data_IF_916059233093
#
_entry.id   IF_916059233093
#
_cell.length_a   1.000
_cell.length_b   1.000
_cell.length_c   1.000
_cell.angle_alpha   90.00
_cell.angle_beta   90.00
_cell.angle_gamma   90.00
#
_symmetry.space_group_name_H-M   'P 1'
#
loop_
_entity.id
_entity.type
_entity.pdbx_description
1 polymer ?
#
# COMPACT_ATOMS: atom_id res chain seq x y z
N UNK A 1 -30.13 -18.98 -27.08
CA UNK A 1 -28.59 -17.67 -27.31
C UNK A 1 -29.82 -16.61 -28.09
N UNK A 2 -29.28 -15.30 -27.57
CA UNK A 2 -29.77 -14.13 -27.98
C UNK A 2 -29.22 -13.13 -29.27
N UNK A 3 -29.32 -13.12 -29.92
CA UNK A 3 -29.23 -12.43 -31.23
C UNK A 3 -29.05 -10.80 -31.31
N UNK A 4 -27.83 -10.72 -30.85
CA UNK A 4 -27.30 -9.61 -31.22
C UNK A 4 -27.49 -8.33 -31.96
N UNK A 5 -28.16 -8.15 -32.36
CA UNK A 5 -28.81 -7.44 -34.03
C UNK A 5 -29.08 -5.91 -33.47
N UNK A 6 -28.06 -5.31 -33.36
CA UNK A 6 -27.80 -3.85 -33.52
C UNK A 6 -27.22 -3.00 -32.74
N UNK A 7 -26.44 -3.47 -31.47
CA UNK A 7 -25.69 -2.43 -30.61
C UNK A 7 -23.96 -3.16 -30.54
N UNK A 8 -23.66 -3.93 -31.35
CA UNK A 8 -22.36 -4.74 -30.94
C UNK A 8 -21.70 -4.84 -32.74
N UNK A 9 -20.69 -4.10 -32.86
CA UNK A 9 -19.45 -3.87 -33.94
C UNK A 9 -19.34 -5.50 -34.13
N UNK A 10 -19.75 -6.41 -35.34
CA UNK A 10 -19.38 -7.94 -35.87
C UNK A 10 -17.84 -8.52 -35.18
N UNK A 11 -17.01 -7.29 -34.85
CA UNK A 11 -15.87 -7.48 -34.36
C UNK A 11 -16.02 -8.53 -32.84
N UNK A 12 -17.05 -8.54 -32.39
CA UNK A 12 -17.30 -8.48 -30.67
C UNK A 12 -17.96 -10.04 -30.92
N UNK A 13 -18.35 -10.34 -31.63
CA UNK A 13 -18.94 -11.47 -32.46
C UNK A 13 -18.31 -12.89 -31.75
N UNK A 14 -19.05 -13.85 -31.10
CA UNK A 14 -18.37 -14.81 -31.00
C UNK A 14 -17.38 -15.71 -31.83
N UNK A 15 -18.49 -15.98 -32.75
CA UNK A 15 -17.87 -16.30 -34.51
C UNK A 15 -16.22 -15.57 -34.45
N UNK A 16 -16.18 -13.94 -34.69
CA UNK A 16 -15.42 -13.53 -34.93
C UNK A 16 -14.00 -13.63 -33.68
N UNK A 17 -14.25 -13.41 -32.57
CA UNK A 17 -13.35 -14.18 -31.64
C UNK A 17 -12.71 -15.47 -31.74
N UNK A 18 -13.51 -16.71 -32.32
CA UNK A 18 -13.11 -17.75 -32.03
C UNK A 18 -12.26 -17.98 -33.44
N UNK A 19 -12.47 -17.45 -34.82
CA UNK A 19 -11.90 -17.11 -35.56
C UNK A 19 -10.09 -16.20 -34.97
N UNK A 20 -10.41 -15.22 -34.94
CA UNK A 20 -8.92 -14.83 -34.27
C UNK A 20 -8.33 -15.18 -33.50
N UNK A 21 -9.08 -16.18 -32.54
CA UNK A 21 -8.09 -17.13 -31.84
C UNK A 21 -7.93 -18.02 -31.58
N UNK A 22 -8.38 -19.26 -32.62
CA UNK A 22 -8.59 -20.26 -33.77
C UNK A 22 -6.91 -20.49 -34.10
N UNK A 23 -5.73 -19.20 -34.55
CA UNK A 23 -4.75 -19.95 -35.37
C UNK A 23 -4.44 -21.37 -34.01
N UNK A 24 -3.43 -21.94 -34.75
CA UNK A 24 -3.37 -23.16 -33.38
C UNK A 24 -1.77 -22.02 -32.58
N UNK A 25 -2.37 -23.02 -31.82
CA UNK A 25 -1.15 -22.50 -30.58
C UNK A 25 -0.18 -23.96 -30.97
N UNK A 26 0.43 -23.44 -31.94
CA UNK A 26 1.65 -24.38 -32.37
C UNK A 26 2.20 -25.02 -31.06
N UNK A 27 1.94 -26.11 -30.91
CA UNK A 27 2.61 -27.40 -30.25
C UNK A 27 4.24 -27.29 -30.41
N UNK A 28 4.45 -26.85 -29.08
CA UNK A 28 6.19 -26.57 -28.43
C UNK A 28 6.90 -28.04 -29.25
N UNK A 29 8.04 -27.30 -30.47
CA UNK A 29 8.63 -28.58 -31.06
C UNK A 29 9.55 -29.43 -30.52
N UNK A 30 9.59 -30.76 -30.02
CA UNK A 30 10.92 -31.69 -29.14
C UNK A 30 11.92 -30.62 -29.01
N UNK A 31 12.72 -30.56 -28.11
CA UNK A 31 14.14 -30.36 -27.83
C UNK A 31 14.91 -30.31 -28.81
N UNK A 32 14.56 -31.63 -29.27
CA UNK A 32 15.87 -32.21 -29.84
C UNK A 32 15.47 -31.63 -31.15
N UNK A 33 14.59 -30.81 -31.83
CA UNK A 33 14.32 -30.31 -33.37
C UNK A 33 15.06 -29.09 -33.59
N UNK A 34 15.40 -28.43 -32.07
CA UNK A 34 15.37 -27.12 -32.22
C UNK A 34 16.47 -26.37 -32.59
N UNK A 35 16.80 -25.59 -33.85
CA UNK A 35 18.13 -25.65 -33.84
C UNK A 35 18.76 -24.22 -33.37
N UNK A 36 19.77 -24.18 -31.95
CA UNK A 36 19.89 -23.45 -31.33
C UNK A 36 20.71 -22.84 -32.05
N UNK A 37 20.94 -21.74 -32.31
CA UNK A 37 22.50 -20.22 -32.49
C UNK A 37 23.64 -20.91 -31.83
N UNK A 38 24.61 -20.80 -32.07
CA UNK A 38 26.00 -21.36 -31.27
C UNK A 38 26.17 -20.14 -29.96
N UNK A 39 25.65 -18.80 -30.33
CA UNK A 39 25.78 -18.07 -29.01
C UNK A 39 24.90 -17.98 -28.06
N UNK A 40 23.78 -18.65 -28.24
CA UNK A 40 22.58 -19.31 -27.50
C UNK A 40 23.31 -20.86 -26.79
N UNK A 41 23.76 -21.83 -27.13
CA UNK A 41 24.43 -22.79 -26.99
C UNK A 41 25.27 -22.57 -25.95
N UNK A 42 26.16 -21.83 -25.97
CA UNK A 42 27.65 -20.89 -25.26
C UNK A 42 26.90 -20.38 -23.56
N UNK A 43 25.66 -19.96 -24.05
CA UNK A 43 25.30 -19.00 -23.04
C UNK A 43 25.35 -20.36 -21.31
N UNK A 44 26.07 -19.85 -20.22
CA UNK A 44 25.81 -20.34 -19.28
C UNK A 44 24.60 -19.86 -18.33
N UNK A 45 23.28 -20.16 -18.10
CA UNK A 45 22.79 -19.39 -17.59
C UNK A 45 22.74 -19.73 -16.06
N UNK A 46 22.91 -18.94 -15.47
CA UNK A 46 23.47 -19.15 -13.61
C UNK A 46 22.31 -18.88 -13.04
N UNK A 47 22.01 -19.97 -12.36
CA UNK A 47 21.11 -19.75 -10.74
C UNK A 47 21.22 -18.41 -10.38
N UNK A 48 19.86 -17.29 -9.93
CA UNK A 48 19.79 -16.31 -9.21
C UNK A 48 20.85 -16.56 -8.21
N UNK A 49 21.73 -15.29 -7.80
CA UNK A 49 22.69 -15.57 -6.69
C UNK A 49 21.97 -15.91 -5.33
N UNK A 50 20.83 -15.38 -5.03
CA UNK A 50 19.81 -16.20 -4.06
C UNK A 50 18.36 -16.31 -4.04
N UNK A 51 17.73 -16.41 -3.59
CA UNK A 51 16.42 -15.97 -3.30
C UNK A 51 16.13 -15.31 -2.38
N UNK A 52 14.96 -13.99 -2.92
CA UNK A 52 14.45 -12.84 -2.39
C UNK A 52 13.31 -13.39 -0.85
N UNK A 53 14.33 -12.35 -0.05
CA UNK A 53 13.68 -13.13 1.28
C UNK A 53 11.67 -13.22 0.77
N UNK A 54 11.11 -13.86 1.58
CA UNK A 54 9.30 -14.20 1.39
C UNK A 54 9.25 -12.71 2.17
N UNK A 55 7.95 -12.05 1.06
CA UNK A 55 7.00 -11.27 1.39
C UNK A 55 7.91 -10.41 0.13
N UNK A 56 6.80 -8.82 0.51
CA UNK A 56 7.14 -7.94 -0.72
C UNK A 56 8.78 -6.97 0.07
N UNK A 57 8.80 -6.87 -1.28
CA UNK A 57 9.93 -5.45 -0.95
C UNK A 57 10.06 -4.73 -0.37
N UNK A 58 10.85 -4.25 0.93
CA UNK A 58 10.57 -2.95 1.49
C UNK A 58 10.53 -1.78 1.01
N UNK A 59 9.41 -0.70 0.66
CA UNK A 59 9.76 0.58 0.29
C UNK A 59 10.53 1.00 0.71
N UNK A 60 11.79 1.59 0.30
CA UNK A 60 13.00 2.34 0.74
C UNK A 60 12.53 4.07 0.56
N UNK A 61 11.71 3.99 1.29
CA UNK A 61 11.43 5.65 1.64
C UNK A 61 12.77 6.48 1.61
N UNK A 62 12.92 7.20 0.15
CA UNK A 62 13.83 8.40 -0.10
C UNK A 62 13.30 9.55 0.69
N UNK A 63 13.85 10.27 1.29
CA UNK A 63 13.73 11.50 2.07
C UNK A 63 13.00 12.46 1.40
N UNK A 64 12.48 13.25 1.28
CA UNK A 64 12.87 14.68 0.31
C UNK A 64 13.76 15.35 0.77
N UNK A 65 14.21 15.71 1.79
CA UNK A 65 15.49 16.56 2.24
C UNK A 65 16.61 15.32 1.69
N UNK A 66 17.38 15.84 0.75
CA UNK A 66 18.93 15.26 0.52
C UNK A 66 19.76 15.99 2.13
N UNK A 67 19.57 16.73 2.55
CA UNK A 67 20.54 17.06 3.77
C UNK A 67 20.39 15.84 4.47
N UNK A 68 22.02 15.29 4.36
CA UNK A 68 22.52 14.55 5.43
C UNK A 68 21.85 14.81 7.06
N UNK A 69 21.82 13.50 7.47
CA UNK A 69 21.84 13.37 8.85
C UNK A 69 22.11 14.94 10.05
N UNK A 70 21.51 16.00 10.28
CA UNK A 70 21.42 16.86 10.67
C UNK A 70 22.36 16.45 12.53
N UNK A 71 23.23 16.04 12.55
CA UNK A 71 23.74 15.67 13.81
C UNK A 71 23.03 16.21 14.89
N UNK A 72 21.93 15.78 15.73
CA UNK A 72 21.25 16.45 16.89
C UNK A 72 22.16 16.89 18.26
N UNK A 73 22.34 17.64 18.55
CA UNK A 73 22.75 18.74 19.58
C UNK A 73 21.91 18.60 20.61
N UNK A 74 23.14 18.93 22.12
CA UNK A 74 22.25 18.58 22.66
C UNK A 74 21.66 20.11 23.38
N UNK A 75 19.78 20.03 23.37
CA UNK A 75 19.48 20.95 24.29
C UNK A 75 19.99 21.61 25.26
N UNK A 76 20.54 20.90 26.24
CA UNK A 76 21.30 21.58 27.95
C UNK A 76 22.71 22.16 27.34
N UNK A 77 23.57 21.37 26.77
CA UNK A 77 24.71 21.85 26.12
C UNK A 77 25.41 21.91 24.90
N UNK A 78 24.60 21.98 23.49
CA UNK A 78 24.67 22.32 22.69
C UNK A 78 25.56 21.71 21.58
N UNK A 79 26.34 20.47 22.28
CA UNK A 79 27.41 19.35 21.79
C UNK A 79 26.70 18.50 20.54
N UNK A 80 26.69 17.44 19.85
CA UNK A 80 26.77 16.77 18.85
C UNK A 80 26.52 15.52 19.88
N UNK A 81 26.37 14.21 19.16
CA UNK A 81 26.50 12.73 19.82
C UNK A 81 25.59 11.96 20.82
N UNK A 82 25.07 13.11 21.59
CA UNK A 82 23.91 12.91 23.00
C UNK A 82 22.81 13.32 22.84
N UNK A 83 21.77 12.81 23.43
CA UNK A 83 20.67 13.50 23.64
C UNK A 83 20.14 14.46 24.88
N UNK A 84 19.38 15.18 25.38
CA UNK A 84 18.99 15.70 26.26
C UNK A 84 18.64 14.78 27.82
N UNK A 85 18.42 14.00 27.29
CA UNK A 85 17.96 12.51 28.28
C UNK A 85 19.66 11.89 28.85
N UNK A 86 20.43 11.88 27.77
CA UNK A 86 22.05 11.32 28.21
C UNK A 86 23.18 11.98 28.01
N UNK A 87 22.86 13.82 28.29
CA UNK A 87 23.38 14.44 29.05
C UNK A 87 24.28 14.01 30.11
N UNK A 88 25.29 14.21 29.94
CA UNK A 88 26.20 14.30 31.64
C UNK A 88 26.62 15.83 32.31
N UNK A 89 26.19 16.41 31.42
CA UNK A 89 26.42 17.78 32.04
C UNK A 89 25.26 18.73 32.98
N UNK A 90 25.52 19.51 33.59
CA UNK A 90 24.20 19.85 34.70
C UNK A 90 23.64 20.14 33.85
N UNK A 91 22.15 20.56 33.93
CA UNK A 91 20.96 21.16 33.72
C UNK A 91 21.61 22.96 33.47
N UNK A 92 21.94 23.50 32.52
CA UNK A 92 22.32 24.89 32.33
C UNK A 92 20.53 25.59 31.99
N UNK A 93 19.94 26.43 33.44
CA UNK A 93 18.71 27.06 33.30
C UNK A 93 19.27 28.28 32.50
N UNK A 94 19.83 28.40 31.08
CA UNK A 94 19.91 29.52 30.55
C UNK A 94 18.61 29.49 29.73
N UNK A 95 18.01 30.82 30.24
CA UNK A 95 16.73 31.86 29.80
C UNK A 95 16.58 31.45 28.23
N UNK A 96 15.90 30.30 27.93
CA UNK A 96 14.62 30.31 27.01
C UNK A 96 13.36 31.49 26.78
N UNK A 97 13.73 32.44 25.78
CA UNK A 97 12.84 33.21 25.82
C UNK A 97 11.47 32.54 24.99
N UNK A 98 10.74 32.59 26.35
CA UNK A 98 9.21 31.77 25.80
C UNK A 98 8.83 32.16 24.68
N UNK A 99 9.05 30.98 24.03
CA UNK A 99 7.77 31.02 22.59
C UNK A 99 6.60 30.29 23.37
N UNK A 100 5.52 30.80 23.62
CA UNK A 100 4.07 30.41 23.79
C UNK A 100 3.64 29.63 23.28
N UNK A 101 4.09 28.01 23.74
CA UNK A 101 3.28 27.26 23.30
C UNK A 101 1.84 27.03 23.65
N UNK A 102 1.34 27.41 23.25
CA UNK A 102 -0.49 27.28 23.42
C UNK A 102 -0.65 26.19 24.00
N UNK A 103 -1.03 25.67 25.02
CA UNK A 103 -1.52 24.46 25.46
C UNK A 103 -3.10 24.03 25.32
N UNK A 104 -2.92 23.67 24.08
CA UNK A 104 -4.04 23.13 23.25
C UNK A 104 -4.20 21.76 23.67
N UNK A 105 -4.46 21.46 24.82
CA UNK A 105 -5.05 20.06 25.39
C UNK A 105 -5.82 19.44 24.23
N UNK A 106 -5.88 18.48 23.82
CA UNK A 106 -6.54 17.94 22.60
C UNK A 106 -7.65 17.34 23.54
N UNK A 107 -8.96 17.70 23.96
CA UNK A 107 -9.80 17.05 24.77
C UNK A 107 -10.25 16.31 23.93
N UNK A 108 -10.86 14.84 24.27
CA UNK A 108 -11.08 13.85 23.47
C UNK A 108 -11.99 13.56 22.77
N UNK A 109 -12.27 13.27 21.34
CA UNK A 109 -13.41 13.69 20.91
C UNK A 109 -14.34 12.51 20.91
N UNK A 110 -15.81 12.93 21.86
CA UNK A 110 -16.98 11.83 22.01
C UNK A 110 -16.79 10.87 20.87
N UNK A 111 -16.59 9.36 21.27
CA UNK A 111 -17.30 8.35 20.36
C UNK A 111 -18.87 8.54 19.59
N UNK A 112 -18.54 8.81 18.46
CA UNK A 112 -19.79 9.14 17.22
C UNK A 112 -20.75 7.63 17.67
N UNK A 113 -21.96 8.01 18.11
CA UNK A 113 -22.86 6.44 18.07
C UNK A 113 -23.22 6.64 16.59
N UNK A 114 -23.32 5.19 16.34
CA UNK A 114 -23.73 4.59 15.08
C UNK A 114 -24.91 4.56 14.88
N UNK A 115 -26.03 5.27 13.75
CA UNK A 115 -27.22 4.62 13.37
C UNK A 115 -27.49 3.57 12.68
N UNK A 116 -28.53 3.01 13.01
CA UNK A 116 -29.05 1.99 11.69
C UNK A 116 -29.30 2.94 10.46
N UNK A 117 -28.73 1.61 9.72
CA UNK A 117 -28.81 2.08 7.92
C UNK A 117 -30.18 1.97 7.55
N UNK A 118 -30.86 1.41 7.91
CA UNK A 118 -33.01 1.41 7.43
C UNK A 118 -33.62 2.16 7.98
N UNK A 119 -33.53 2.69 9.69
CA UNK A 119 -34.55 2.95 10.35
C UNK A 119 -33.68 4.40 10.83
N UNK A 120 -32.17 4.79 10.73
CA UNK A 120 -32.17 6.18 11.23
C UNK A 120 -31.67 6.15 12.80
N UNK A 121 -32.15 5.23 13.70
CA UNK A 121 -31.82 5.07 14.70
C UNK A 121 -31.18 4.78 15.70
N UNK A 122 -30.30 5.52 16.41
CA UNK A 122 -29.18 5.31 17.33
C UNK A 122 -29.64 3.84 18.25
N UNK A 123 -28.86 2.98 18.31
CA UNK A 123 -28.51 1.80 19.25
C UNK A 123 -28.99 0.43 19.04
N UNK A 124 -28.96 0.39 17.42
CA UNK A 124 -29.48 -1.07 16.90
C UNK A 124 -28.86 -1.14 15.76
N UNK A 125 -28.62 -2.29 15.10
CA UNK A 125 -27.99 -2.85 13.99
C UNK A 125 -29.13 -3.22 13.00
N UNK A 126 -28.88 -2.74 11.31
CA UNK A 126 -29.78 -3.60 10.57
C UNK A 126 -30.13 -4.58 10.70
N UNK A 127 -29.52 -5.65 10.62
CA UNK A 127 -29.46 -6.99 11.20
C UNK A 127 -30.04 -7.62 12.55
N UNK A 128 -31.09 -6.82 13.59
CA UNK A 128 -30.86 -7.36 14.68
C UNK A 128 -32.39 -6.46 14.51
N UNK A 129 -32.98 -5.69 13.92
CA UNK A 129 -34.07 -5.21 13.83
C UNK A 129 -35.13 -6.04 13.44
N UNK A 130 -36.04 -7.02 14.09
CA UNK A 130 -37.15 -7.48 14.14
C UNK A 130 -38.28 -6.49 14.84
N UNK A 131 -39.36 -5.79 13.82
CA UNK A 131 -40.93 -5.55 14.33
C UNK A 131 -40.89 -5.66 16.00
N UNK A 132 -41.20 -4.49 16.67
CA UNK A 132 -41.69 -4.34 17.69
C UNK A 132 -42.45 -2.85 18.05
N UNK A 133 -43.89 -3.35 18.02
CA UNK A 133 -45.18 -2.72 17.83
C UNK A 133 -45.42 -0.97 17.26
N UNK A 134 -46.06 -1.19 16.21
CA UNK A 134 -47.18 0.03 15.50
C UNK A 134 -48.09 0.59 16.86
N UNK A 135 -47.95 1.46 17.56
CA UNK A 135 -49.46 2.05 17.90
C UNK A 135 -49.04 3.15 18.86
N UNK A 136 -49.60 4.24 18.82
CA UNK A 136 -51.60 4.25 19.05
C UNK A 136 -51.32 4.59 17.28
#
# INVERSE_FOLDING_TARGET
MVPNEGLCSDYFTTQWLQTAYAPSIHSVPRPSSWVLPEHVSSCIVHPPKGRRASGKPKKIRIRSSLKGYETRVCANCGESGHNLITCTKPRQASSISKSSSSSVGKKPLARRQRACGRYGVLGHNIQTYSNVEAKP
#
